data_IF_773256487899
#
_entry.id   IF_773256487899
#
_cell.length_a   1.000
_cell.length_b   1.000
_cell.length_c   1.000
_cell.angle_alpha   90.00
_cell.angle_beta   90.00
_cell.angle_gamma   90.00
#
_symmetry.space_group_name_H-M   'P 1'
#
loop_
_entity.id
_entity.type
_entity.pdbx_description
1 polymer ?
#
# COMPACT_ATOMS: atom_id res chain seq x y z
N UNK A 1 32.91 8.47 44.62
CA UNK A 1 31.61 8.60 44.23
C UNK A 1 31.09 9.15 42.59
N UNK A 2 32.13 8.94 42.10
CA UNK A 2 31.76 8.55 40.42
C UNK A 2 31.03 7.38 39.83
N UNK A 3 31.01 5.89 40.40
CA UNK A 3 30.39 4.91 40.13
C UNK A 3 29.02 5.00 40.09
N UNK A 4 28.56 5.80 41.36
CA UNK A 4 26.92 5.59 41.43
C UNK A 4 26.10 6.75 40.14
N UNK A 5 26.70 7.36 39.96
CA UNK A 5 26.10 8.45 38.62
C UNK A 5 25.92 7.58 37.46
N UNK A 6 26.55 7.12 37.10
CA UNK A 6 26.85 6.14 36.02
C UNK A 6 25.79 5.15 35.93
N UNK A 7 26.24 4.76 37.01
CA UNK A 7 25.23 3.56 37.40
C UNK A 7 23.29 3.91 37.07
N UNK A 8 23.11 5.19 37.69
CA UNK A 8 21.82 6.18 37.51
C UNK A 8 21.69 6.54 36.33
N UNK A 9 22.34 6.57 35.44
CA UNK A 9 22.11 7.16 34.09
C UNK A 9 22.58 6.21 33.46
N UNK A 10 22.63 4.60 33.50
CA UNK A 10 22.37 3.76 32.95
C UNK A 10 20.73 3.28 33.07
N UNK A 11 20.70 3.17 33.99
CA UNK A 11 18.89 2.60 34.19
C UNK A 11 17.76 4.11 33.60
N UNK A 12 18.07 5.26 33.95
CA UNK A 12 17.44 6.02 33.64
C UNK A 12 17.13 6.59 31.90
N UNK A 13 18.72 5.63 30.68
CA UNK A 13 18.50 5.49 29.63
C UNK A 13 17.87 4.04 28.75
N UNK A 14 18.10 3.54 30.04
CA UNK A 14 17.07 1.98 29.91
C UNK A 14 15.30 2.58 30.05
N UNK A 15 15.14 3.02 30.93
CA UNK A 15 13.58 3.19 31.11
C UNK A 15 13.28 4.25 30.13
N UNK A 16 13.78 5.18 29.15
CA UNK A 16 14.13 6.36 28.32
C UNK A 16 13.58 5.57 27.16
N UNK A 17 14.32 4.74 26.78
CA UNK A 17 14.58 4.15 24.91
C UNK A 17 13.35 2.85 25.06
N UNK A 18 13.54 2.58 26.39
CA UNK A 18 12.18 1.37 25.90
C UNK A 18 10.69 1.91 25.73
N UNK A 19 10.46 3.18 26.42
CA UNK A 19 9.62 4.32 26.35
C UNK A 19 9.63 4.85 24.79
N UNK A 20 10.58 5.47 24.66
CA UNK A 20 11.00 6.00 23.12
C UNK A 20 10.54 4.76 21.92
N UNK A 21 11.02 3.27 22.10
CA UNK A 21 10.62 2.33 21.17
C UNK A 21 9.12 2.03 21.58
N UNK A 22 8.48 1.46 22.88
CA UNK A 22 7.37 1.99 22.82
C UNK A 22 6.26 2.82 21.85
N UNK A 23 6.82 4.22 22.28
CA UNK A 23 6.11 5.13 21.61
C UNK A 23 6.61 5.33 20.08
N UNK A 24 7.18 5.02 19.50
CA UNK A 24 7.78 4.56 18.24
C UNK A 24 7.12 3.29 17.29
N UNK A 25 6.20 2.22 18.21
CA UNK A 25 5.76 1.28 18.18
C UNK A 25 4.67 1.08 17.87
N UNK A 26 3.64 2.60 19.25
CA UNK A 26 3.07 2.89 19.26
C UNK A 26 2.41 4.22 17.95
N UNK A 27 3.48 4.69 17.12
CA UNK A 27 2.46 5.53 16.05
C UNK A 27 2.65 4.69 15.13
N UNK A 28 3.30 3.50 15.24
CA UNK A 28 2.72 2.70 13.77
C UNK A 28 1.33 1.63 13.52
N UNK A 29 1.05 2.60 14.98
CA UNK A 29 -0.58 1.73 14.79
C UNK A 29 -1.95 2.74 14.25
N UNK A 30 -1.22 3.63 13.93
CA UNK A 30 -2.52 5.03 13.62
C UNK A 30 -2.15 5.89 12.51
N UNK A 31 -0.44 5.22 11.81
CA UNK A 31 -0.45 5.89 10.46
C UNK A 31 -0.59 4.77 9.54
N UNK A 32 -1.48 4.49 8.96
CA UNK A 32 -1.68 3.81 7.98
C UNK A 32 -1.11 4.00 6.84
N UNK A 33 -0.42 3.42 6.30
CA UNK A 33 0.53 4.17 5.23
C UNK A 33 -0.10 3.83 3.81
N UNK A 34 -0.43 4.88 3.60
CA UNK A 34 -1.50 4.26 2.18
C UNK A 34 -0.96 4.50 0.82
N UNK A 35 -1.06 3.71 -0.22
CA UNK A 35 -0.08 3.56 -1.12
C UNK A 35 0.18 4.97 -2.17
N UNK A 36 0.96 5.66 -2.85
CA UNK A 36 0.69 6.25 -3.73
C UNK A 36 -0.68 6.75 -4.95
N UNK A 37 -1.18 7.35 -4.84
CA UNK A 37 -2.52 7.60 -5.38
C UNK A 37 -3.53 7.13 -4.48
N UNK A 38 -3.55 6.90 -2.96
CA UNK A 38 -4.43 6.78 -2.61
C UNK A 38 -5.02 7.26 -1.28
N UNK A 39 -5.95 7.98 -0.43
CA UNK A 39 -6.12 8.33 0.68
C UNK A 39 -6.94 7.41 1.77
N UNK A 40 -6.49 7.46 3.02
CA UNK A 40 -7.14 6.73 4.07
C UNK A 40 -8.03 7.55 4.18
N UNK A 41 -9.10 5.98 4.31
CA UNK A 41 -11.16 6.11 4.25
C UNK A 41 -11.21 5.76 5.56
N UNK A 42 -11.53 6.94 6.82
CA UNK A 42 -11.64 6.12 8.55
C UNK A 42 -12.97 5.63 8.57
N UNK A 43 -13.61 5.55 7.97
CA UNK A 43 -14.76 4.71 7.80
C UNK A 43 -14.90 3.72 7.66
N UNK A 44 -14.20 2.77 6.67
CA UNK A 44 -14.09 1.85 5.93
C UNK A 44 -13.31 1.06 6.95
N UNK A 45 -11.14 1.80 7.69
CA UNK A 45 -9.94 1.58 7.94
C UNK A 45 -9.20 0.93 6.88
N UNK A 46 -9.55 1.79 5.77
CA UNK A 46 -8.50 0.99 4.72
C UNK A 46 -8.55 2.34 3.68
N UNK A 47 -7.42 2.13 3.18
CA UNK A 47 -6.92 2.96 1.81
C UNK A 47 -7.24 2.96 1.23
N UNK A 48 -8.35 4.11 0.52
CA UNK A 48 -9.01 4.19 -0.71
C UNK A 48 -8.22 4.57 -1.81
N UNK A 49 -8.37 3.91 -3.00
CA UNK A 49 -7.53 4.93 -4.09
C UNK A 49 -8.03 5.73 -4.35
N UNK A 50 -7.14 6.72 -5.38
CA UNK A 50 -7.72 8.17 -6.09
C UNK A 50 -8.56 8.18 -7.26
N UNK A 51 -9.35 8.61 -7.58
CA UNK A 51 -10.64 8.49 -8.48
C UNK A 51 -10.40 7.74 -9.88
N UNK A 52 -11.20 7.19 -10.02
CA UNK A 52 -10.84 5.71 -10.91
C UNK A 52 -9.58 5.04 -11.02
N UNK A 53 -9.15 4.58 -9.74
CA UNK A 53 -7.94 3.48 -9.65
C UNK A 53 -8.30 2.57 -8.91
N UNK A 54 -7.99 1.71 -8.97
CA UNK A 54 -8.28 0.25 -8.35
C UNK A 54 -7.00 -0.20 -7.37
N UNK A 55 -7.29 -0.73 -5.95
CA UNK A 55 -6.67 -1.11 -5.19
C UNK A 55 -5.69 -2.91 -5.84
N UNK A 56 -4.65 -2.66 -5.44
CA UNK A 56 -3.92 -4.20 -5.62
C UNK A 56 -4.77 -5.41 -4.77
N UNK A 57 -4.09 -6.62 -5.22
CA UNK A 57 -5.13 -7.81 -4.33
C UNK A 57 -4.12 -7.74 -2.97
N UNK A 58 -2.82 -7.36 -2.37
CA UNK A 58 -2.17 -6.63 -1.94
C UNK A 58 -2.79 -5.16 -1.05
N UNK A 59 -3.28 -4.70 -1.55
CA UNK A 59 -3.23 -3.37 -1.00
C UNK A 59 -2.05 -2.69 -0.93
N UNK A 60 -1.02 -2.63 -1.57
CA UNK A 60 0.24 -2.05 -1.41
C UNK A 60 0.38 -0.69 -2.62
N UNK A 61 -0.40 -0.97 -3.77
CA UNK A 61 -0.71 -0.07 -4.96
C UNK A 61 -1.82 0.54 -5.32
N UNK A 62 -1.65 1.23 -6.09
CA UNK A 62 -3.07 1.44 -7.12
C UNK A 62 -3.08 1.50 -8.84
N UNK A 63 -3.93 1.05 -9.79
CA UNK A 63 -3.52 0.99 -10.29
C UNK A 63 -4.50 1.70 -11.31
N UNK A 64 -4.17 1.92 -12.76
CA UNK A 64 -5.56 2.26 -13.88
C UNK A 64 -6.38 0.93 -13.74
N UNK A 65 -7.72 1.02 -13.33
CA UNK A 65 -9.00 -0.33 -13.90
C UNK A 65 -8.40 -0.77 -15.05
N UNK A 66 -8.40 -1.82 -15.53
CA UNK A 66 -8.38 -2.57 -16.70
C UNK A 66 -9.29 -2.01 -17.99
N UNK A 67 -9.37 -2.00 -19.25
CA UNK A 67 -10.17 -1.58 -20.26
C UNK A 67 -11.20 -2.52 -19.96
N UNK A 68 -12.54 -2.02 -20.85
CA UNK A 68 -13.50 -3.54 -21.62
C UNK A 68 -13.08 -4.62 -21.84
N UNK A 69 -13.44 -5.42 -21.96
CA UNK A 69 -13.36 -6.53 -22.23
C UNK A 69 -11.16 -7.15 -21.40
N UNK A 70 -10.64 -6.57 -20.83
CA UNK A 70 -9.86 -6.93 -20.18
C UNK A 70 -9.63 -7.66 -18.58
N UNK A 71 -8.69 -8.31 -18.33
CA UNK A 71 -8.39 -8.74 -17.22
C UNK A 71 -7.29 -8.30 -16.62
N UNK A 72 -7.44 -8.52 -15.39
CA UNK A 72 -5.70 -8.13 -15.03
C UNK A 72 -5.35 -9.35 -14.40
N UNK A 73 -4.28 -9.75 -14.75
CA UNK A 73 -3.26 -10.68 -14.38
C UNK A 73 -2.71 -10.92 -12.47
N UNK A 74 -3.38 -11.91 -12.37
CA UNK A 74 -2.57 -12.13 -10.33
C UNK A 74 -1.19 -12.02 -10.75
N UNK A 75 -0.75 -12.73 -11.48
CA UNK A 75 1.01 -12.90 -11.83
C UNK A 75 1.55 -12.01 -11.75
N UNK A 76 1.26 -10.91 -12.56
CA UNK A 76 1.90 -9.49 -13.33
C UNK A 76 1.47 -8.24 -12.97
N UNK A 77 0.19 -8.40 -12.61
CA UNK A 77 -0.55 -7.18 -12.46
C UNK A 77 -0.90 -5.79 -13.33
N UNK A 78 -0.78 -7.01 -14.46
CA UNK A 78 -0.96 -6.03 -15.56
C UNK A 78 -2.49 -6.50 -16.13
N UNK A 79 -2.91 -5.90 -17.24
CA UNK A 79 -3.97 -6.15 -17.73
C UNK A 79 -3.94 -6.24 -19.16
N UNK A 80 -4.23 -7.91 -19.03
CA UNK A 80 -4.49 -8.56 -20.63
C UNK A 80 -6.08 -8.79 -21.31
N UNK A 81 -6.04 -8.48 -22.18
CA UNK A 81 -7.33 -8.86 -23.09
C UNK A 81 -7.83 -10.19 -22.46
N UNK A 82 -9.19 -9.72 -22.88
CA UNK A 82 -10.28 -11.74 -22.73
C UNK A 82 -10.24 -12.39 -24.00
N UNK A 83 -10.25 -13.25 -23.66
CA UNK A 83 -10.47 -14.46 -24.95
C UNK A 83 -10.81 -14.18 -25.87
N UNK A 84 -10.54 -13.92 -27.01
CA UNK A 84 -11.47 -13.39 -28.14
C UNK A 84 -11.26 -11.72 -28.38
N UNK A 85 -10.57 -11.30 -27.58
CA UNK A 85 -10.17 -10.31 -27.87
C UNK A 85 -8.89 -9.73 -28.56
N UNK A 86 -8.08 -8.79 -28.76
CA UNK A 86 -6.53 -8.79 -29.10
C UNK A 86 -6.49 -6.82 -28.45
N UNK A 87 -5.56 -6.06 -27.90
CA UNK A 87 -5.16 -5.03 -28.04
C UNK A 87 -5.40 -4.48 -28.97
N UNK A 88 -6.19 -2.99 -29.05
CA UNK A 88 -6.32 -2.01 -30.26
C UNK A 88 -5.21 -1.26 -30.24
N UNK A 89 -4.88 -0.81 -31.44
CA UNK A 89 -3.75 0.18 -32.11
C UNK A 89 -3.16 1.19 -31.36
N UNK A 90 -3.90 1.76 -30.32
CA UNK A 90 -4.15 2.66 -29.12
C UNK A 90 -3.66 1.86 -28.40
N UNK A 91 -3.56 0.72 -27.97
CA UNK A 91 -3.14 0.04 -26.76
C UNK A 91 -3.77 0.21 -25.38
N UNK A 92 -4.59 1.14 -25.41
CA UNK A 92 -5.69 1.41 -24.89
C UNK A 92 -7.22 0.59 -24.56
N UNK A 93 -7.44 -0.27 -25.14
CA UNK A 93 -8.71 -0.84 -25.58
C UNK A 93 -8.45 -2.56 -26.21
N UNK A 94 -9.73 -3.67 -26.06
CA UNK A 94 -9.74 -4.74 -26.43
C UNK A 94 -10.62 -4.94 -27.16
N UNK A 95 -9.92 -5.66 -28.31
CA UNK A 95 -11.41 -5.12 -29.70
C UNK A 95 -11.36 -6.70 -29.79
N UNK A 96 -12.76 -6.88 -30.02
CA UNK A 96 -13.23 -8.51 -30.39
C UNK A 96 -12.22 -8.56 -32.31
N UNK A 97 -11.52 -9.89 -31.79
CA UNK A 97 -11.18 -10.60 -32.58
C UNK A 97 -12.06 -11.65 -33.42
N UNK A 98 -12.46 -11.56 -34.73
CA UNK A 98 -13.23 -12.43 -35.22
C UNK A 98 -15.05 -11.98 -34.38
N UNK A 99 -15.42 -11.03 -35.12
CA UNK A 99 -16.66 -11.00 -35.34
C UNK A 99 -17.80 -11.75 -36.04
#
# INVERSE_FOLDING_TARGET
>A
EQSSQILRLRVAMERTGKLILLLAVLSVARGQICPPNSSYNAESGKCKCANNLVPSADGTSCYNPCPEHATISATTGQCGCEAGYEPSTDGLSCILVNP
#
